data_IF_825727521634
#
_entry.id   IF_825727521634
#
_cell.length_a   1.000
_cell.length_b   1.000
_cell.length_c   1.000
_cell.angle_alpha   90.00
_cell.angle_beta   90.00
_cell.angle_gamma   90.00
#
_symmetry.space_group_name_H-M   'P 1'
#
loop_
_entity.id
_entity.type
_entity.pdbx_description
1 polymer ?
#
# COMPACT_ATOMS: atom_id res chain seq x y z
N UNK A 1 20.06 1.65 19.29
CA UNK A 1 19.00 1.53 19.45
C UNK A 1 18.42 0.73 17.58
N UNK A 2 17.43 0.06 18.55
CA UNK A 2 16.23 -0.79 17.60
C UNK A 2 15.74 -0.12 16.63
N UNK A 3 15.63 1.21 17.03
CA UNK A 3 14.50 2.32 15.60
C UNK A 3 13.20 1.39 16.48
N UNK A 4 12.75 0.90 16.93
CA UNK A 4 11.07 0.35 17.36
C UNK A 4 10.72 1.36 18.91
N UNK A 5 11.47 1.58 19.44
CA UNK A 5 11.05 2.50 20.41
C UNK A 5 11.50 1.65 21.42
N UNK A 6 11.35 2.46 22.87
CA UNK A 6 12.30 1.72 23.93
C UNK A 6 10.23 1.10 24.53
N UNK A 7 9.83 1.59 24.34
CA UNK A 7 8.06 1.32 25.18
C UNK A 7 7.97 -0.03 24.37
N UNK A 8 8.33 -0.11 23.06
CA UNK A 8 7.95 -1.72 22.45
C UNK A 8 9.11 -2.65 22.48
N UNK A 9 9.90 -2.18 22.36
CA UNK A 9 11.29 -3.04 22.97
C UNK A 9 11.44 -3.82 24.23
N UNK A 10 10.43 -3.03 25.29
CA UNK A 10 10.25 -3.61 26.69
C UNK A 10 8.73 -3.98 26.84
N UNK A 11 8.01 -4.10 25.69
CA UNK A 11 6.32 -4.63 26.00
C UNK A 11 5.97 -5.66 25.20
N UNK A 12 7.10 -6.43 24.69
CA UNK A 12 7.05 -7.96 23.65
C UNK A 12 8.04 -8.95 24.24
N UNK A 13 7.54 -9.90 24.19
CA UNK A 13 8.08 -11.08 24.55
C UNK A 13 9.57 -11.60 24.04
N UNK A 14 9.25 -11.22 22.39
CA UNK A 14 10.51 -11.72 21.47
C UNK A 14 10.27 -10.65 20.47
N UNK A 15 11.57 -10.23 20.03
CA UNK A 15 12.01 -9.21 18.87
C UNK A 15 12.49 -10.17 17.85
N UNK A 16 12.26 -10.67 16.63
CA UNK A 16 12.86 -11.40 15.52
C UNK A 16 13.50 -9.87 14.64
N UNK A 17 14.89 -10.02 14.24
CA UNK A 17 15.42 -8.89 13.73
C UNK A 17 15.49 -9.28 12.39
N UNK A 18 16.04 -8.52 11.50
CA UNK A 18 16.13 -8.20 9.58
C UNK A 18 16.69 -7.85 9.52
N UNK A 19 17.23 -6.72 9.70
CA UNK A 19 17.84 -5.61 9.28
C UNK A 19 18.02 -5.42 7.93
N UNK A 20 18.95 -6.55 7.54
CA UNK A 20 20.29 -7.22 5.86
C UNK A 20 19.03 -7.47 5.17
N UNK A 21 18.39 -8.19 5.57
CA UNK A 21 16.92 -8.46 4.67
C UNK A 21 16.23 -7.55 4.57
N UNK A 22 15.94 -6.91 5.18
CA UNK A 22 15.26 -5.47 5.17
C UNK A 22 15.44 -4.34 3.91
N UNK A 23 17.05 -4.37 4.16
CA UNK A 23 17.77 -3.15 3.12
C UNK A 23 17.92 -4.08 1.79
N UNK A 24 18.02 -5.42 2.21
CA UNK A 24 18.37 -6.13 0.15
C UNK A 24 16.78 -6.19 -0.19
N UNK A 25 15.74 -5.78 0.14
CA UNK A 25 14.48 -5.23 -0.41
C UNK A 25 14.36 -4.71 -1.82
N UNK A 26 15.01 -2.90 -1.21
CA UNK A 26 15.12 -1.56 -1.86
C UNK A 26 16.83 -1.36 -1.97
N UNK A 27 17.52 -2.44 -2.27
CA UNK A 27 18.92 -2.16 -2.54
C UNK A 27 19.55 -0.94 -3.51
N UNK A 28 19.06 -0.15 -3.93
CA UNK A 28 19.18 1.16 -5.04
C UNK A 28 18.20 2.30 -4.06
N UNK A 29 17.82 1.82 -2.96
CA UNK A 29 17.16 3.58 -2.37
C UNK A 29 17.86 3.63 -1.00
N UNK A 30 17.75 4.77 -0.06
CA UNK A 30 18.54 5.66 0.97
C UNK A 30 17.59 5.06 1.54
N UNK A 31 17.53 5.93 3.20
CA UNK A 31 16.96 5.60 4.20
C UNK A 31 15.98 7.19 3.95
N UNK A 32 16.32 7.61 2.87
CA UNK A 32 15.77 9.07 2.71
C UNK A 32 14.50 9.17 1.75
N UNK A 33 14.95 7.97 0.36
CA UNK A 33 14.35 7.78 -0.70
C UNK A 33 13.22 6.68 -0.20
N UNK A 34 13.54 5.02 0.20
CA UNK A 34 13.02 4.06 0.48
C UNK A 34 11.72 4.50 0.73
N UNK A 35 10.58 3.33 0.37
CA UNK A 35 9.49 3.21 0.76
C UNK A 35 9.15 2.23 2.16
N UNK A 36 8.61 3.38 3.03
CA UNK A 36 8.90 2.38 4.52
C UNK A 36 7.18 1.62 4.82
N UNK A 37 6.33 2.04 3.48
CA UNK A 37 5.36 1.32 3.52
C UNK A 37 4.85 0.78 2.37
N UNK A 38 3.95 -0.20 2.44
CA UNK A 38 3.48 -0.46 1.56
C UNK A 38 1.82 -0.17 0.70
N UNK A 39 2.08 -0.55 -0.32
CA UNK A 39 0.41 0.07 -0.88
C UNK A 39 -1.14 0.20 -0.48
N UNK A 40 -1.90 0.86 -0.78
CA UNK A 40 -3.62 0.57 -0.18
C UNK A 40 -4.35 0.63 -1.30
N UNK A 41 -5.28 0.17 -1.86
CA UNK A 41 -6.43 0.05 -2.52
C UNK A 41 -7.65 -0.38 -1.53
N UNK A 42 -8.53 0.73 -1.95
CA UNK A 42 -9.79 0.43 -1.71
C UNK A 42 -10.50 -0.58 -2.81
N UNK A 43 -11.63 -1.78 -2.08
CA UNK A 43 -12.31 -2.49 -3.06
C UNK A 43 -13.37 -2.13 -2.70
N UNK A 44 -13.75 -1.03 -1.43
CA UNK A 44 -15.46 -0.70 -0.70
C UNK A 44 -15.15 0.54 -1.05
N UNK A 45 -16.89 0.96 -1.16
CA UNK A 45 -17.65 2.27 -0.70
C UNK A 45 -17.10 2.89 0.05
N UNK A 46 -18.00 4.24 0.51
CA UNK A 46 -17.94 4.91 1.41
C UNK A 46 -18.45 4.16 3.29
N UNK A 47 -20.09 3.51 2.44
CA UNK A 47 -20.54 2.55 3.46
C UNK A 47 -20.12 1.14 3.58
N UNK A 48 -19.28 1.22 2.98
CA UNK A 48 -17.98 -0.06 3.24
C UNK A 48 -18.52 -1.55 2.27
N UNK A 49 -19.67 -1.01 1.21
CA UNK A 49 -19.83 -2.04 0.70
C UNK A 49 -18.88 -2.27 -0.79
N UNK A 50 -18.84 -3.83 -1.36
CA UNK A 50 -17.73 -3.91 -2.43
C UNK A 50 -18.03 -3.00 -3.58
N UNK A 51 -17.01 -2.60 -4.42
CA UNK A 51 -17.22 -1.94 -5.83
C UNK A 51 -17.90 -2.76 -6.49
N UNK A 52 -19.01 -2.26 -7.43
CA UNK A 52 -19.04 -3.61 -8.22
C UNK A 52 -18.29 -3.52 -9.45
N UNK A 53 -18.80 -4.79 -9.87
CA UNK A 53 -18.09 -5.67 -11.70
C UNK A 53 -18.18 -4.63 -12.27
N UNK A 54 -17.06 -4.70 -13.24
CA UNK A 54 -17.03 -3.60 -14.62
C UNK A 54 -17.19 -4.12 -15.41
N UNK A 55 -16.75 -5.36 -16.14
CA UNK A 55 -17.22 -6.27 -17.46
C UNK A 55 -16.95 -5.44 -18.90
N UNK A 56 -15.47 -4.65 -18.34
CA UNK A 56 -15.32 -3.84 -19.26
C UNK A 56 -15.88 -2.81 -19.57
N UNK A 57 -16.94 -2.16 -19.36
CA UNK A 57 -17.15 -0.87 -18.93
C UNK A 57 -16.72 0.20 -18.68
N UNK A 58 -16.34 1.26 -19.25
CA UNK A 58 -15.71 2.52 -18.64
C UNK A 58 -16.72 3.72 -17.99
N UNK A 59 -15.95 4.05 -16.61
CA UNK A 59 -17.32 5.21 -15.64
C UNK A 59 -17.65 4.65 -14.92
N UNK A 60 -17.64 3.49 -14.39
CA UNK A 60 -18.14 2.82 -13.58
C UNK A 60 -17.72 3.43 -12.14
N UNK A 61 -18.66 3.70 -11.32
CA UNK A 61 -18.09 4.31 -9.88
C UNK A 61 -19.19 3.63 -9.06
N UNK A 62 -18.75 3.53 -7.84
CA UNK A 62 -17.53 3.42 -6.95
C UNK A 62 -16.65 2.37 -7.64
N UNK A 63 -15.05 3.14 -7.58
CA UNK A 63 -14.37 1.91 -8.60
C UNK A 63 -13.26 1.32 -7.63
N UNK A 64 -12.95 0.89 -7.56
CA UNK A 64 -11.00 0.64 -7.07
C UNK A 64 -10.73 2.05 -6.71
N UNK A 65 -10.14 2.08 -5.33
CA UNK A 65 -9.12 3.31 -5.29
C UNK A 65 -7.86 3.51 -4.75
N UNK A 66 -6.43 3.53 -5.32
CA UNK A 66 -5.24 3.61 -4.67
C UNK A 66 -5.37 4.72 -3.68
N UNK A 67 -5.36 4.53 -2.26
CA UNK A 67 -5.38 5.30 -1.14
C UNK A 67 -3.64 5.69 -0.35
N UNK A 68 -2.95 4.74 -0.47
CA UNK A 68 -1.64 4.47 -0.14
C UNK A 68 -0.45 4.36 -1.15
N UNK A 69 0.51 5.53 -1.36
CA UNK A 69 1.01 5.14 -1.88
C UNK A 69 2.50 4.09 -1.14
N UNK A 70 3.55 3.41 -1.79
CA UNK A 70 3.97 2.33 -1.25
C UNK A 70 5.28 1.95 -2.23
N UNK A 71 5.41 0.63 -1.24
CA UNK A 71 6.77 -0.14 -2.12
C UNK A 71 5.62 -0.17 -3.52
N UNK A 72 6.28 -0.50 -4.48
CA UNK A 72 5.75 -0.95 -5.93
C UNK A 72 4.66 -0.61 -6.66
N UNK A 73 4.42 0.92 -5.97
CA UNK A 73 2.98 1.35 -6.54
C UNK A 73 3.04 1.58 -8.10
N UNK A 74 4.27 1.79 -9.08
CA UNK A 74 4.01 1.54 -9.92
C UNK A 74 3.83 0.48 -10.98
N UNK A 75 4.15 -0.47 -10.44
CA UNK A 75 3.92 -1.79 -11.14
C UNK A 75 2.03 -1.95 -10.64
N UNK A 76 1.64 -1.79 -9.64
CA UNK A 76 0.48 -1.67 -8.55
C UNK A 76 -0.47 -1.07 -9.79
N UNK A 77 -0.13 0.62 -10.11
CA UNK A 77 -0.74 0.97 -10.70
C UNK A 77 -1.37 0.02 -12.56
N UNK A 78 -0.13 -0.20 -12.88
CA UNK A 78 0.09 -0.79 -14.48
C UNK A 78 -1.21 -1.93 -14.27
N UNK A 79 -0.88 -2.83 -13.33
CA UNK A 79 -1.90 -3.82 -13.03
C UNK A 79 -3.66 -3.50 -12.51
N UNK A 80 -3.83 -2.55 -12.11
CA UNK A 80 -5.34 -1.67 -12.14
C UNK A 80 -5.63 -1.34 -13.36
N UNK A 81 -4.78 -0.47 -14.13
CA UNK A 81 -4.98 0.14 -15.50
C UNK A 81 -5.75 -1.22 -16.65
N UNK A 82 -5.11 -1.76 -16.23
CA UNK A 82 -4.61 -3.58 -17.36
C UNK A 82 -5.99 -4.31 -16.67
N UNK A 83 -6.38 -4.58 -15.57
CA UNK A 83 -7.59 -5.13 -14.74
C UNK A 83 -9.26 -4.06 -14.90
N UNK A 84 -9.11 -2.94 -14.62
CA UNK A 84 -10.06 -2.11 -14.25
C UNK A 84 -10.48 -1.10 -15.11
N UNK A 85 -10.85 -0.54 -16.25
CA UNK A 85 -11.52 0.21 -17.39
C UNK A 85 -11.46 1.41 -16.10
N UNK A 86 -12.01 1.70 -15.01
CA UNK A 86 -12.23 2.37 -14.18
C UNK A 86 -11.54 2.71 -12.78
N UNK A 87 -10.59 3.23 -12.07
CA UNK A 87 -9.93 3.27 -11.13
C UNK A 87 -10.18 5.09 -10.76
N UNK A 88 -9.09 4.85 -9.43
CA UNK A 88 -9.18 6.39 -9.06
C UNK A 88 -7.76 6.39 -8.05
N UNK A 89 -6.93 7.74 -7.99
CA UNK A 89 -5.70 7.40 -7.09
C UNK A 89 -6.47 8.60 -6.14
N UNK A 90 -5.86 8.35 -4.78
CA UNK A 90 -6.57 9.46 -3.86
C UNK A 90 -5.62 8.67 -2.46
N UNK A 91 -3.90 9.84 -2.61
CA UNK A 91 -3.36 9.41 -1.70
C UNK A 91 -3.81 9.92 -0.28
N UNK A 92 -3.54 9.69 0.57
CA UNK A 92 -4.11 10.16 1.56
C UNK A 92 -5.33 9.57 2.43
N UNK A 93 -6.34 8.88 1.59
CA UNK A 93 -7.23 8.90 2.30
C UNK A 93 -8.11 7.53 2.98
N UNK A 94 -7.05 7.63 4.09
CA UNK A 94 -7.10 6.38 4.88
C UNK A 94 -6.93 7.13 6.38
N UNK A 95 -7.62 6.60 7.86
CA UNK A 95 -7.25 6.76 8.25
C UNK A 95 -6.52 6.16 9.09
#
# INVERSE_FOLDING_TARGET
MTGIGDRIENSVDVIVRGDEYVKSIQPDKTDETRHEQGVMVSMVDAEGNLVPEQHGERGVTPAPTLIRKGLDYEEIMRHLSDSFPSWDYRHGMYY
#
